data_IF_207026738396
#
_entry.id   IF_207026738396
#
_cell.length_a   1.000
_cell.length_b   1.000
_cell.length_c   1.000
_cell.angle_alpha   90.00
_cell.angle_beta   90.00
_cell.angle_gamma   90.00
#
_symmetry.space_group_name_H-M   'P 1'
#
loop_
_entity.id
_entity.type
_entity.pdbx_description
1 polymer ?
#
# COMPACT_ATOMS: atom_id res chain seq x y z
N UNK A 1 -24.31 25.98 4.68
CA UNK A 1 -23.87 24.97 4.34
C UNK A 1 -23.76 23.96 5.06
N UNK A 2 -24.16 23.20 6.10
CA UNK A 2 -23.84 22.30 7.13
C UNK A 2 -22.99 21.52 6.86
N UNK A 3 -21.35 21.44 7.50
CA UNK A 3 -20.78 20.20 7.06
C UNK A 3 -21.50 19.03 7.79
N UNK A 4 -21.85 17.72 6.78
CA UNK A 4 -22.60 17.16 7.23
C UNK A 4 -21.79 15.85 8.62
N UNK A 5 -22.65 14.87 8.99
CA UNK A 5 -21.92 13.58 10.20
C UNK A 5 -21.00 13.17 9.74
N UNK A 6 -21.09 12.83 8.42
CA UNK A 6 -20.00 11.81 7.71
C UNK A 6 -18.64 12.94 7.37
N UNK A 7 -18.87 13.90 6.83
CA UNK A 7 -17.45 14.71 6.90
C UNK A 7 -16.53 14.95 8.57
N UNK A 8 -17.28 14.98 9.75
CA UNK A 8 -16.67 15.49 11.01
C UNK A 8 -16.42 13.98 11.41
N UNK A 9 -16.50 13.14 11.00
CA UNK A 9 -15.73 11.60 11.43
C UNK A 9 -14.88 11.36 11.10
N UNK A 10 -14.93 11.61 9.39
CA UNK A 10 -13.85 11.50 8.43
C UNK A 10 -12.38 12.76 8.65
N UNK A 11 -12.50 13.79 9.24
CA UNK A 11 -11.89 14.50 9.29
C UNK A 11 -11.04 14.21 10.98
N UNK A 12 -11.94 13.69 11.81
CA UNK A 12 -11.13 13.35 13.27
C UNK A 12 -10.68 11.97 13.22
N UNK A 13 -10.89 11.24 11.87
CA UNK A 13 -10.25 9.97 11.88
C UNK A 13 -8.84 10.26 11.00
N UNK A 14 -9.12 11.57 10.27
CA UNK A 14 -7.25 12.15 9.53
C UNK A 14 -6.40 12.56 10.57
N UNK A 15 -7.17 12.92 11.56
CA UNK A 15 -6.16 13.61 12.65
C UNK A 15 -5.14 12.60 13.12
N UNK A 16 -5.63 11.19 13.32
CA UNK A 16 -5.11 10.49 13.95
C UNK A 16 -3.89 9.97 13.07
N UNK A 17 -3.73 10.08 11.59
CA UNK A 17 -2.68 9.70 11.00
C UNK A 17 -1.83 11.19 10.95
N UNK A 18 -2.31 12.27 11.04
CA UNK A 18 -1.99 13.82 10.57
C UNK A 18 -1.11 14.26 11.99
N UNK A 19 -1.51 13.40 13.40
CA UNK A 19 -1.21 13.51 14.41
C UNK A 19 0.75 13.78 14.46
N UNK A 20 1.60 12.85 13.60
CA UNK A 20 2.22 12.17 13.45
C UNK A 20 3.12 13.31 12.70
N UNK A 21 2.76 14.68 11.60
CA UNK A 21 3.04 15.06 10.82
C UNK A 21 4.22 15.70 10.76
N UNK A 22 3.94 16.66 12.24
CA UNK A 22 5.61 16.85 12.21
C UNK A 22 6.31 16.59 13.16
N UNK A 23 6.61 15.63 13.88
CA UNK A 23 7.58 14.66 14.62
C UNK A 23 8.79 14.05 13.81
N UNK A 24 9.67 13.83 14.80
CA UNK A 24 10.92 12.85 14.32
C UNK A 24 10.50 11.44 13.66
N UNK A 25 11.01 10.96 12.30
CA UNK A 25 10.24 9.99 11.91
C UNK A 25 10.57 9.01 12.60
N UNK A 26 12.18 8.71 13.04
CA UNK A 26 12.48 7.35 14.33
C UNK A 26 11.55 7.22 15.55
N UNK A 27 11.03 8.57 15.94
CA UNK A 27 10.03 8.41 17.16
C UNK A 27 8.34 8.20 16.50
N UNK A 28 8.18 8.47 15.54
CA UNK A 28 6.93 7.76 14.83
C UNK A 28 6.94 6.87 14.83
N UNK A 29 8.44 6.39 14.41
CA UNK A 29 8.48 4.66 14.16
C UNK A 29 8.75 3.60 15.44
N UNK A 30 8.79 4.13 16.26
CA UNK A 30 9.23 3.71 17.78
C UNK A 30 7.63 3.47 18.28
N UNK A 31 7.17 4.45 18.08
CA UNK A 31 5.45 4.91 18.63
C UNK A 31 4.67 3.47 17.69
N UNK A 32 4.72 3.95 16.82
CA UNK A 32 3.64 2.94 16.14
C UNK A 32 4.51 1.89 16.03
N UNK A 33 5.55 1.07 16.10
CA UNK A 33 6.00 -0.18 16.66
C UNK A 33 5.64 -0.33 17.88
N UNK A 34 5.28 -0.04 18.91
CA UNK A 34 4.88 0.22 20.39
C UNK A 34 3.30 -0.38 19.87
N UNK A 35 2.06 0.51 19.06
CA UNK A 35 1.39 0.11 18.78
C UNK A 35 1.16 -1.30 18.22
N UNK A 36 1.58 -1.67 17.27
CA UNK A 36 1.44 -2.59 16.60
C UNK A 36 1.76 -3.66 17.75
N UNK A 37 2.94 -3.92 18.44
CA UNK A 37 2.61 -5.07 19.09
C UNK A 37 1.44 -5.04 20.63
N UNK A 38 0.73 -4.21 20.63
CA UNK A 38 -0.54 -4.22 21.10
C UNK A 38 -1.69 -4.18 20.31
N UNK A 39 -1.80 -4.45 18.86
CA UNK A 39 -2.63 -5.24 18.12
C UNK A 39 -2.71 -6.35 18.24
N UNK A 40 -3.47 -7.09 18.23
CA UNK A 40 -3.47 -8.92 18.24
C UNK A 40 -3.85 -9.40 17.02
N UNK A 41 -4.30 -8.43 15.93
CA UNK A 41 -4.68 -8.46 14.76
C UNK A 41 -3.50 -8.67 14.04
N UNK A 42 -3.14 -7.33 13.95
CA UNK A 42 -1.82 -7.10 13.36
C UNK A 42 -0.58 -8.15 13.53
N UNK A 43 -0.73 -8.02 14.51
CA UNK A 43 0.55 -8.87 15.59
C UNK A 43 0.13 -10.13 14.56
N UNK A 44 -1.15 -10.78 14.83
CA UNK A 44 -1.01 -12.68 14.34
C UNK A 44 -1.28 -12.68 13.06
N UNK A 45 -1.60 -11.55 12.15
CA UNK A 45 -1.32 -11.61 10.38
C UNK A 45 -0.15 -11.66 10.14
N UNK A 46 0.56 -10.80 10.39
CA UNK A 46 2.43 -10.20 10.43
C UNK A 46 3.37 -11.74 11.11
N UNK A 47 2.58 -12.26 12.24
CA UNK A 47 3.79 -13.38 12.56
C UNK A 47 3.58 -14.61 11.69
N UNK A 48 2.14 -14.95 10.96
CA UNK A 48 1.94 -16.01 9.80
C UNK A 48 2.89 -15.15 8.85
N UNK A 49 2.85 -14.12 8.54
CA UNK A 49 3.55 -14.02 7.02
C UNK A 49 4.77 -14.74 7.11
N UNK A 50 5.56 -13.75 8.37
CA UNK A 50 6.80 -14.07 8.81
C UNK A 50 7.37 -15.73 8.49
N UNK A 51 6.50 -16.44 9.57
CA UNK A 51 7.16 -17.77 10.33
C UNK A 51 6.70 -18.55 8.43
N UNK A 52 6.17 -18.82 7.81
CA UNK A 52 6.02 -18.92 6.34
C UNK A 52 6.53 -18.13 4.64
N UNK A 53 7.26 -16.83 5.45
CA UNK A 53 8.13 -16.55 4.55
C UNK A 53 7.13 -16.01 3.43
N UNK A 54 5.89 -15.04 3.75
CA UNK A 54 5.08 -14.66 2.86
C UNK A 54 5.03 -13.52 2.15
N UNK A 55 6.25 -12.67 3.00
CA UNK A 55 6.08 -11.39 2.89
C UNK A 55 7.48 -10.01 3.54
N UNK A 56 7.60 -9.44 2.93
CA UNK A 56 8.76 -8.51 4.19
C UNK A 56 7.86 -7.12 4.34
N UNK A 57 8.47 -5.90 4.71
CA UNK A 57 8.04 -4.58 5.25
C UNK A 57 8.48 -4.65 6.54
N UNK A 58 7.98 -3.37 7.12
CA UNK A 58 8.26 -2.80 8.45
C UNK A 58 6.60 -3.24 9.18
N UNK A 59 7.00 -3.75 10.09
CA UNK A 59 5.64 -4.24 11.46
C UNK A 59 4.79 -2.24 11.31
N UNK A 60 5.52 -1.34 12.00
CA UNK A 60 5.22 -0.41 12.16
C UNK A 60 3.92 0.08 11.17
N UNK A 61 4.25 0.23 9.60
CA UNK A 61 3.37 0.04 8.45
C UNK A 61 2.19 -0.66 8.58
N UNK A 62 1.78 -1.81 9.61
CA UNK A 62 0.70 -2.27 9.68
C UNK A 62 -0.54 -1.70 10.08
N UNK A 63 0.35 -0.46 11.29
CA UNK A 63 -0.52 0.74 12.02
C UNK A 63 -1.42 1.45 10.91
N UNK A 64 -0.58 1.51 10.07
CA UNK A 64 -0.62 2.67 8.86
C UNK A 64 -2.22 2.44 7.93
N UNK A 65 -2.10 0.81 7.45
CA UNK A 65 -2.53 -0.03 6.80
C UNK A 65 -4.11 0.31 7.92
N UNK A 66 -3.90 -0.34 9.19
CA UNK A 66 -5.20 -0.54 9.85
C UNK A 66 -5.99 1.31 9.67
N UNK A 67 -5.09 2.39 10.18
CA UNK A 67 -5.42 3.45 9.66
C UNK A 67 -6.22 4.57 8.53
N UNK A 68 -5.42 3.77 7.60
CA UNK A 68 -5.86 3.92 6.03
C UNK A 68 -7.03 3.34 6.12
N UNK A 69 -7.49 2.10 6.44
CA UNK A 69 -8.71 1.31 6.05
C UNK A 69 -9.66 2.20 6.88
N UNK A 70 -9.27 2.39 8.46
CA UNK A 70 -10.27 2.64 8.91
C UNK A 70 -11.25 4.27 8.13
N UNK A 71 -10.50 4.88 7.76
CA UNK A 71 -10.45 6.71 6.79
C UNK A 71 -11.50 5.97 6.00
N UNK A 72 -11.52 4.91 5.32
CA UNK A 72 -12.37 4.32 4.08
C UNK A 72 -13.72 4.46 4.52
N UNK A 73 -14.42 5.08 3.70
CA UNK A 73 -16.05 5.17 3.67
C UNK A 73 -16.68 3.38 3.47
N UNK A 74 -17.86 3.30 3.33
CA UNK A 74 -18.18 1.95 3.76
C UNK A 74 -17.98 0.88 2.76
N UNK A 75 -17.89 1.49 1.67
CA UNK A 75 -17.50 0.81 0.20
C UNK A 75 -16.40 1.25 -0.29
N UNK A 76 -15.41 0.92 -0.62
CA UNK A 76 -14.63 1.89 -1.22
C UNK A 76 -13.37 0.66 -2.12
N UNK A 77 -12.50 1.17 -3.07
CA UNK A 77 -11.74 0.04 -3.99
C UNK A 77 -9.94 0.68 -3.31
N UNK A 78 -10.01 -0.50 -3.48
CA UNK A 78 -7.76 -0.81 -3.15
C UNK A 78 -7.66 -1.39 -4.44
N UNK A 79 -6.31 -0.79 -4.40
CA UNK A 79 -5.37 -1.58 -5.95
C UNK A 79 -3.61 -1.69 -5.24
N UNK A 80 -3.40 -2.75 -5.99
CA UNK A 80 -2.12 -3.22 -5.54
C UNK A 80 -1.30 -3.85 -6.38
N UNK A 81 -0.35 -2.83 -7.07
CA UNK A 81 0.69 -2.77 -7.96
C UNK A 81 1.84 -3.46 -7.11
N UNK A 82 2.41 -4.99 -7.56
CA UNK A 82 3.22 -5.57 -6.76
C UNK A 82 2.53 -6.23 -6.14
N UNK A 83 1.67 -7.37 -6.56
CA UNK A 83 1.47 -8.45 -5.38
C UNK A 83 2.14 -9.57 -5.31
N UNK A 84 3.69 -9.60 -4.59
CA UNK A 84 4.35 -10.64 -4.19
C UNK A 84 3.39 -11.73 -3.86
N UNK A 85 3.32 -12.31 -2.67
CA UNK A 85 2.30 -13.61 -2.20
C UNK A 85 0.84 -13.03 -1.35
N UNK A 86 0.52 -11.95 -1.06
CA UNK A 86 -0.90 -11.65 -0.99
C UNK A 86 -0.25 -10.66 0.36
N UNK A 87 0.74 -10.24 0.86
CA UNK A 87 0.38 -9.84 2.47
C UNK A 87 -0.10 -8.80 2.54
N UNK A 88 0.10 -8.02 1.38
CA UNK A 88 -1.08 -6.36 1.59
C UNK A 88 -2.52 -6.34 1.55
N UNK A 89 -2.64 -7.22 0.13
CA UNK A 89 -4.12 -7.65 -0.02
C UNK A 89 -4.67 -8.48 1.02
N UNK A 90 -4.24 -9.48 1.57
CA UNK A 90 -4.84 -10.37 2.83
C UNK A 90 -4.69 -9.08 4.01
N UNK A 91 -4.34 -8.50 4.07
CA UNK A 91 -4.34 -7.35 5.68
C UNK A 91 -5.27 -6.59 5.56
N UNK A 92 -5.68 -5.68 4.12
CA UNK A 92 -6.08 -5.18 3.98
C UNK A 92 -8.03 -5.56 3.54
N UNK A 93 -8.12 -6.77 3.12
CA UNK A 93 -9.28 -7.12 2.72
C UNK A 93 -9.67 -7.59 4.48
N UNK A 94 -8.64 -8.53 5.43
CA UNK A 94 -9.05 -8.57 6.88
C UNK A 94 -9.23 -7.25 7.53
N UNK A 95 -8.68 -6.27 7.56
CA UNK A 95 -8.99 -4.98 8.30
C UNK A 95 -10.24 -4.66 7.54
N UNK A 96 -10.50 -5.19 6.42
CA UNK A 96 -12.01 -4.52 6.05
C UNK A 96 -13.14 -5.13 6.34
N UNK A 97 -13.07 -6.74 6.62
CA UNK A 97 -14.33 -7.33 6.53
C UNK A 97 -14.53 -7.11 8.56
N UNK A 98 -12.99 -7.10 9.48
CA UNK A 98 -13.52 -6.67 10.45
C UNK A 98 -13.98 -5.00 10.85
N UNK A 99 -13.71 -4.41 10.09
CA UNK A 99 -14.85 -3.15 10.07
C UNK A 99 -16.33 -2.99 9.63
N UNK A 100 -16.52 -4.35 9.08
CA UNK A 100 -17.78 -4.74 7.99
C UNK A 100 -17.61 -3.39 6.91
N UNK A 101 -16.62 -3.41 6.28
CA UNK A 101 -16.61 -2.66 5.24
C UNK A 101 -16.81 -3.24 3.51
N UNK A 102 -17.21 -2.88 2.99
CA UNK A 102 -17.14 -3.66 1.42
C UNK A 102 -16.00 -3.08 0.39
N UNK A 103 -15.08 -4.19 0.83
CA UNK A 103 -13.82 -3.59 -0.02
C UNK A 103 -13.70 -3.80 -1.03
N UNK A 104 -13.87 -3.75 -2.76
CA UNK A 104 -13.45 -4.13 -3.75
C UNK A 104 -11.85 -4.07 -3.65
N UNK A 105 -10.91 -5.31 -3.72
CA UNK A 105 -9.56 -4.85 -4.22
C UNK A 105 -9.07 -5.98 -5.34
N UNK A 106 -8.19 -5.33 -5.52
CA UNK A 106 -7.47 -5.75 -6.84
C UNK A 106 -6.12 -5.70 -7.01
N UNK A 107 -5.58 -6.65 -7.11
CA UNK A 107 -3.92 -6.81 -7.36
C UNK A 107 -3.21 -6.88 -9.01
N UNK A 108 -2.55 -6.33 -9.15
CA UNK A 108 -1.63 -6.54 -10.87
C UNK A 108 -0.34 -7.22 -10.07
N UNK A 109 0.17 -8.38 -10.78
CA UNK A 109 1.58 -9.46 -10.43
C UNK A 109 1.75 -10.04 -12.10
N UNK A 110 2.57 -10.04 -12.26
CA UNK A 110 2.91 -11.15 -13.26
C UNK A 110 2.54 -12.79 -13.41
N UNK A 111 2.48 -12.85 -11.47
CA UNK A 111 2.15 -14.41 -10.73
C UNK A 111 3.94 -15.26 -10.94
N UNK A 112 4.72 -14.51 -10.78
CA UNK A 112 6.27 -14.83 -11.78
C UNK A 112 7.23 -14.45 -10.94
N UNK A 113 8.42 -14.95 -10.91
CA UNK A 113 9.60 -14.73 -10.12
C UNK A 113 10.19 -13.70 -11.26
N UNK A 114 9.92 -12.72 -11.91
CA UNK A 114 10.60 -11.74 -12.34
C UNK A 114 10.74 -10.53 -11.48
N UNK A 115 12.25 -10.50 -11.47
CA UNK A 115 12.68 -9.56 -10.73
C UNK A 115 13.18 -8.45 -11.32
N UNK A 116 14.15 -7.06 -10.55
CA UNK A 116 14.15 -5.94 -11.26
C UNK A 116 15.65 -5.77 -11.16
N UNK A 117 16.18 -4.71 -11.03
CA UNK A 117 17.62 -4.48 -11.41
C UNK A 117 17.84 -4.49 -9.58
N UNK A 118 16.71 -3.94 -8.45
CA UNK A 118 16.81 -4.13 -7.12
C UNK A 118 16.79 -5.98 -6.57
N UNK A 119 15.53 -6.55 -7.17
CA UNK A 119 14.78 -7.54 -6.77
C UNK A 119 15.24 -8.44 -7.71
N UNK A 120 16.98 -9.42 -7.88
CA UNK A 120 17.03 -10.36 -8.62
C UNK A 120 16.72 -11.33 -8.48
N UNK A 121 16.24 -11.87 -7.82
CA UNK A 121 15.67 -12.96 -6.92
C UNK A 121 14.83 -13.41 -6.61
N UNK A 122 13.24 -13.38 -7.18
CA UNK A 122 12.12 -14.13 -6.21
C UNK A 122 12.28 -15.79 -5.80
N UNK A 123 11.13 -16.45 -5.34
CA UNK A 123 11.38 -17.84 -4.83
C UNK A 123 10.79 -18.20 -6.34
N UNK A 124 11.33 -19.51 -6.55
CA UNK A 124 10.46 -20.14 -7.68
C UNK A 124 9.17 -20.95 -6.71
N UNK A 125 7.77 -20.31 -6.69
CA UNK A 125 7.06 -21.02 -5.93
C UNK A 125 5.44 -20.87 -7.01
N UNK A 126 4.45 -21.37 -6.86
CA UNK A 126 3.02 -20.90 -7.65
C UNK A 126 2.32 -19.78 -6.85
N UNK A 127 2.53 -18.79 -7.29
CA UNK A 127 2.21 -17.39 -6.58
C UNK A 127 0.73 -17.32 -6.49
N UNK A 128 0.19 -18.14 -7.20
CA UNK A 128 -1.56 -18.33 -7.32
C UNK A 128 -1.59 -18.86 -6.15
N UNK A 129 -1.55 -19.83 -6.02
CA UNK A 129 -1.59 -21.06 -4.45
C UNK A 129 -0.87 -20.88 -3.80
N UNK A 130 0.16 -19.44 -3.52
CA UNK A 130 -0.16 -19.36 -2.57
C UNK A 130 -0.32 -18.44 -1.77
N UNK A 131 -0.89 -17.22 -2.56
CA UNK A 131 -2.09 -16.08 -2.25
C UNK A 131 -3.16 -16.52 -1.45
N UNK A 132 -3.95 -18.23 -2.82
CA UNK A 132 -5.30 -18.40 -2.52
C UNK A 132 -5.14 -19.22 -0.91
N UNK A 133 -3.99 -19.71 -0.99
CA UNK A 133 -3.64 -20.46 0.37
C UNK A 133 -3.48 -19.38 2.08
N UNK A 134 -3.18 -18.32 1.54
CA UNK A 134 -2.84 -17.08 2.14
C UNK A 134 -4.55 -16.52 2.52
N UNK A 135 -5.06 -16.15 1.52
CA UNK A 135 -6.78 -15.81 1.64
C UNK A 135 -7.14 -16.81 2.97
N UNK A 136 -7.39 -18.05 2.28
CA UNK A 136 -7.86 -19.17 3.20
C UNK A 136 -7.85 -19.65 4.75
N UNK A 137 -6.20 -19.03 4.36
CA UNK A 137 -5.36 -19.19 5.97
C UNK A 137 -6.37 -18.23 7.44
N UNK A 138 -6.59 -17.00 6.62
CA UNK A 138 -7.29 -16.10 7.34
C UNK A 138 -9.22 -16.07 7.10
N UNK A 139 -9.41 -16.92 6.45
CA UNK A 139 -10.76 -17.55 6.40
C UNK A 139 -11.41 -15.90 5.44
N UNK A 140 -10.83 -15.49 4.39
CA UNK A 140 -11.01 -14.43 3.57
C UNK A 140 -11.90 -14.59 1.78
N UNK A 141 -12.86 -13.92 1.71
CA UNK A 141 -12.84 -14.17 0.42
C UNK A 141 -12.18 -13.58 -0.68
N UNK A 142 -11.92 -14.57 -1.95
CA UNK A 142 -11.22 -14.70 -2.39
C UNK A 142 -11.10 -15.47 -4.42
N UNK A 143 -11.28 -14.64 -5.46
CA UNK A 143 -11.07 -15.31 -6.52
C UNK A 143 -10.09 -14.94 -7.28
N UNK A 144 -9.13 -16.02 -7.45
CA UNK A 144 -7.86 -14.79 -8.58
C UNK A 144 -8.16 -14.78 -10.11
N UNK A 145 -9.14 -15.15 -10.64
CA UNK A 145 -9.52 -14.32 -11.81
C UNK A 145 -10.31 -12.91 -11.81
N UNK A 146 -10.91 -12.63 -10.31
CA UNK A 146 -11.52 -11.33 -10.15
C UNK A 146 -11.03 -10.89 -9.33
N UNK A 147 -9.65 -10.95 -8.31
CA UNK A 147 -8.91 -9.88 -7.38
C UNK A 147 -7.55 -9.65 -8.28
N UNK A 148 -7.07 -10.68 -9.38
CA UNK A 148 -5.91 -10.45 -9.74
C UNK A 148 -5.30 -10.23 -11.26
N UNK A 149 -5.28 -8.98 -11.41
CA UNK A 149 -4.83 -9.09 -13.03
C UNK A 149 -3.42 -9.38 -13.27
N UNK A 150 -3.38 -10.54 -14.14
CA UNK A 150 -2.42 -11.11 -14.11
C UNK A 150 -1.22 -10.24 -15.54
N UNK A 151 -0.19 -9.63 -15.29
CA UNK A 151 0.52 -9.02 -16.37
C UNK A 151 1.46 -8.02 -15.42
N UNK A 152 2.50 -7.20 -16.23
CA UNK A 152 3.05 -6.25 -15.71
C UNK A 152 2.19 -4.86 -15.68
N UNK A 153 1.99 -3.98 -14.84
CA UNK A 153 1.34 -2.28 -14.44
C UNK A 153 2.20 -1.78 -15.85
N UNK A 154 3.43 -1.92 -16.12
CA UNK A 154 3.60 -1.60 -17.63
C UNK A 154 2.88 -1.66 -19.17
N UNK A 155 2.32 -3.10 -19.22
CA UNK A 155 1.99 -3.27 -20.17
C UNK A 155 0.76 -2.96 -20.22
N UNK A 156 0.28 -2.36 -21.71
CA UNK A 156 -0.79 -1.64 -22.21
C UNK A 156 -2.34 -1.98 -22.05
N UNK A 157 -2.48 -3.41 -22.16
CA UNK A 157 -3.17 -4.04 -21.90
C UNK A 157 -3.51 -4.49 -20.62
N UNK A 158 -2.50 -4.54 -19.49
CA UNK A 158 -2.69 -4.63 -18.23
C UNK A 158 -3.67 -2.84 -17.83
N UNK A 159 -2.72 -2.00 -18.08
CA UNK A 159 -3.10 -0.48 -17.76
C UNK A 159 -4.97 -0.16 -18.23
N UNK A 160 -4.89 -0.73 -19.39
CA UNK A 160 -6.64 -0.45 -20.01
C UNK A 160 -7.55 -1.43 -19.19
N UNK A 161 -7.11 -2.77 -18.46
CA UNK A 161 -7.74 -3.44 -17.54
C UNK A 161 -8.05 -2.69 -16.12
N UNK A 162 -6.97 -2.40 -15.86
CA UNK A 162 -6.55 -1.32 -14.22
C UNK A 162 -7.94 0.02 -14.51
N UNK A 163 -7.93 0.92 -15.64
CA UNK A 163 -8.98 1.90 -16.00
C UNK A 163 -10.17 1.49 -15.81
N UNK A 164 -10.41 0.34 -16.96
CA UNK A 164 -11.39 -0.29 -17.12
C UNK A 164 -12.70 -0.50 -15.46
N UNK A 165 -11.66 -0.69 -14.09
CA UNK A 165 -12.25 -1.01 -13.21
C UNK A 165 -12.80 -0.07 -12.53
N UNK A 166 -12.24 1.37 -13.26
CA UNK A 166 -12.80 3.17 -12.38
C UNK A 166 -12.26 3.48 -11.63
N UNK A 167 -12.45 4.23 -10.52
CA UNK A 167 -11.84 5.07 -9.27
C UNK A 167 -11.30 4.15 -8.47
N UNK A 168 -10.24 4.27 -8.00
CA UNK A 168 -9.73 3.95 -6.73
C UNK A 168 -9.40 4.81 -5.45
N UNK A 169 -9.88 4.28 -3.91
CA UNK A 169 -9.66 5.17 -3.20
C UNK A 169 -8.56 5.08 -2.25
N UNK A 170 -8.10 3.91 -2.14
CA UNK A 170 -6.28 3.68 -2.06
C UNK A 170 -5.73 2.38 -3.10
N UNK A 171 -4.19 2.96 -3.44
CA UNK A 171 -3.45 2.57 -4.37
C UNK A 171 -1.70 2.39 -3.45
N UNK A 172 -1.75 0.99 -3.48
CA UNK A 172 -0.50 0.57 -3.04
C UNK A 172 0.51 0.24 -4.08
N UNK A 173 2.00 1.04 -4.57
CA UNK A 173 2.82 0.85 -5.75
C UNK A 173 3.88 0.41 -4.75
N UNK A 174 4.23 -1.22 -4.94
CA UNK A 174 5.60 -1.55 -4.59
C UNK A 174 6.18 -3.27 -6.15
N UNK A 175 5.55 -2.78 -7.18
CA UNK A 175 6.01 -3.69 -8.12
C UNK A 175 7.68 -3.27 -8.26
N UNK A 176 8.05 -2.92 -10.01
CA UNK A 176 9.54 -2.78 -10.17
C UNK A 176 9.78 -1.76 -9.92
N UNK A 177 11.26 -1.12 -9.32
CA UNK A 177 11.55 -0.36 -8.67
C UNK A 177 12.62 0.19 -9.59
N UNK A 178 12.57 -0.35 -10.71
CA UNK A 178 13.14 0.76 -11.81
C UNK A 178 12.50 2.15 -12.33
N UNK A 179 13.37 3.03 -12.12
CA UNK A 179 13.00 4.48 -12.44
C UNK A 179 11.41 4.48 -13.53
N UNK A 180 11.34 3.89 -14.84
CA UNK A 180 10.46 4.19 -15.70
C UNK A 180 9.39 3.58 -15.30
N UNK A 181 9.41 2.03 -14.91
CA UNK A 181 8.19 1.46 -14.48
C UNK A 181 7.59 1.93 -13.48
N UNK A 182 8.45 3.01 -12.33
CA UNK A 182 7.87 3.50 -11.15
C UNK A 182 6.83 5.22 -11.53
N UNK A 183 7.55 5.66 -13.00
CA UNK A 183 6.75 6.61 -13.23
C UNK A 183 5.75 6.37 -13.97
N UNK A 184 5.86 4.96 -14.98
CA UNK A 184 4.50 4.58 -15.34
C UNK A 184 3.25 4.59 -14.47
N UNK A 185 3.48 4.16 -13.37
CA UNK A 185 3.00 3.42 -11.81
C UNK A 185 2.00 5.07 -11.67
N UNK A 186 3.09 5.75 -11.44
CA UNK A 186 2.38 7.36 -11.21
C UNK A 186 1.78 7.68 -12.01
N UNK A 187 2.13 7.47 -13.30
CA UNK A 187 1.17 8.29 -14.39
C UNK A 187 0.03 7.62 -14.44
N UNK A 188 -0.37 6.14 -14.10
CA UNK A 188 -1.23 5.38 -14.37
C UNK A 188 -2.03 6.46 -13.20
N UNK A 189 -2.05 5.96 -11.95
CA UNK A 189 -2.23 6.36 -10.45
C UNK A 189 -3.19 7.48 -10.72
N UNK A 190 -2.81 8.77 -11.27
CA UNK A 190 -3.38 10.31 -11.92
C UNK A 190 -4.38 10.03 -12.54
N UNK A 191 -4.95 9.33 -13.55
CA UNK A 191 -5.91 8.51 -14.10
C UNK A 191 -7.05 7.85 -13.38
N UNK A 192 -6.08 7.00 -12.60
CA UNK A 192 -7.50 6.23 -11.78
C UNK A 192 -7.61 6.06 -9.73
N UNK A 193 -7.29 7.84 -10.02
CA UNK A 193 -7.00 8.12 -8.46
C UNK A 193 -8.18 9.82 -8.29
N UNK A 194 -8.96 9.74 -7.43
CA UNK A 194 -9.53 10.61 -7.20
C UNK A 194 -9.39 11.99 -5.98
N UNK A 195 -9.83 12.94 -5.93
CA UNK A 195 -9.30 14.17 -4.86
C UNK A 195 -9.79 13.43 -3.88
N UNK A 196 -9.17 13.13 -2.87
CA UNK A 196 -8.96 12.71 -1.03
C UNK A 196 -8.79 10.91 -0.98
N UNK A 197 -8.08 10.51 -2.38
CA UNK A 197 -7.78 8.76 -2.63
C UNK A 197 -6.18 8.84 -2.05
N UNK A 198 -5.76 7.79 -1.43
CA UNK A 198 -4.57 7.71 -0.74
C UNK A 198 -3.71 7.10 -2.39
N UNK A 199 -2.24 7.28 -2.20
CA UNK A 199 -1.62 6.66 -2.58
C UNK A 199 -0.24 6.34 -1.82
N UNK A 200 -0.09 4.55 -1.67
CA UNK A 200 1.44 4.53 -0.81
C UNK A 200 2.31 3.73 -2.09
N UNK A 201 3.42 4.28 -1.45
CA UNK A 201 5.00 4.15 -2.45
C UNK A 201 5.93 3.12 -1.20
N UNK A 202 6.24 2.02 -1.83
CA UNK A 202 6.72 1.40 -1.08
C UNK A 202 8.49 1.86 -1.23
N UNK A 203 9.08 1.60 -0.49
CA UNK A 203 10.73 1.84 -0.82
C UNK A 203 11.13 3.28 -0.83
N UNK A 204 10.47 4.07 -0.69
CA UNK A 204 10.22 5.56 -0.82
C UNK A 204 10.98 6.18 0.09
N UNK A 205 11.90 6.10 0.88
CA UNK A 205 12.51 7.27 2.02
C UNK A 205 13.53 7.24 1.77
N UNK A 206 14.60 7.23 0.61
CA UNK A 206 16.09 7.08 0.90
C UNK A 206 16.39 8.52 1.11
N UNK A 207 15.60 9.61 0.57
CA UNK A 207 15.98 11.44 0.76
C UNK A 207 15.55 11.56 2.29
N UNK A 208 14.84 10.69 3.18
CA UNK A 208 14.18 11.15 4.79
C UNK A 208 14.88 11.25 5.78
N UNK A 209 15.04 11.89 6.41
CA UNK A 209 16.20 12.16 7.71
C UNK A 209 15.83 10.87 8.57
N UNK A 210 15.64 9.57 8.32
CA UNK A 210 15.90 8.56 9.02
C UNK A 210 16.58 8.09 9.48
N UNK A 211 17.50 8.11 10.94
CA UNK A 211 18.68 7.59 11.52
C UNK A 211 18.68 6.24 12.27
N UNK A 212 17.77 5.73 12.06
CA UNK A 212 17.80 4.49 12.55
C UNK A 212 18.94 3.39 12.00
N UNK A 213 19.48 3.08 12.79
CA UNK A 213 20.85 2.07 12.29
C UNK A 213 20.03 0.36 11.61
N UNK A 214 20.87 0.34 10.71
CA UNK A 214 20.34 -0.78 9.56
C UNK A 214 19.05 -0.70 9.30
N UNK A 215 18.12 0.52 8.92
CA UNK A 215 17.08 0.58 8.45
C UNK A 215 17.08 0.97 7.15
N UNK A 216 16.30 -0.04 6.04
CA UNK A 216 16.08 0.35 4.69
C UNK A 216 15.18 1.13 4.62
N UNK A 217 15.82 2.31 3.54
CA UNK A 217 15.20 3.62 3.13
C UNK A 217 14.31 3.58 1.81
N UNK A 218 14.70 2.30 1.15
CA UNK A 218 14.08 1.56 0.04
C UNK A 218 14.87 2.34 -1.34
N UNK A 219 14.47 2.75 -2.59
CA UNK A 219 15.95 2.58 -3.77
C UNK A 219 15.40 4.07 -4.27
N UNK A 220 16.53 4.32 -4.48
CA UNK A 220 16.78 6.04 -5.18
C UNK A 220 16.21 5.98 -6.30
N UNK A 221 15.94 5.46 -7.67
CA UNK A 221 15.35 5.40 -8.38
C UNK A 221 13.44 5.31 -7.96
N UNK A 222 13.10 4.77 -7.01
CA UNK A 222 11.66 5.35 -6.84
C UNK A 222 11.58 6.51 -5.90
N UNK A 223 12.90 7.06 -5.15
CA UNK A 223 13.07 8.15 -4.60
C UNK A 223 12.19 9.37 -5.75
N UNK A 224 13.67 8.74 -6.51
CA UNK A 224 13.81 9.84 -7.68
C UNK A 224 12.30 10.00 -8.55
N UNK A 225 11.56 9.26 -8.94
CA UNK A 225 10.33 9.04 -9.70
C UNK A 225 9.07 10.05 -8.56
N UNK A 226 9.45 9.70 -7.49
CA UNK A 226 8.65 10.57 -6.83
C UNK A 226 8.44 12.07 -6.52
N UNK A 227 10.09 12.33 -6.55
CA UNK A 227 10.29 13.54 -6.54
C UNK A 227 10.10 14.45 -7.72
N UNK A 228 10.41 13.70 -8.76
CA UNK A 228 9.92 14.53 -10.16
C UNK A 228 7.96 14.16 -10.18
N UNK A 229 7.85 13.69 -10.08
CA UNK A 229 6.56 12.96 -10.58
C UNK A 229 5.13 12.97 -9.37
N UNK A 230 5.49 13.27 -7.98
CA UNK A 230 4.61 13.50 -6.57
C UNK A 230 5.14 14.84 -5.95
N UNK A 231 5.97 15.22 -5.51
CA UNK A 231 6.31 16.14 -4.99
C UNK A 231 6.39 17.48 -5.63
N UNK A 232 6.64 17.23 -6.91
CA UNK A 232 6.76 18.75 -7.73
C UNK A 232 5.00 18.77 -8.37
N UNK A 233 4.49 17.60 -7.58
CA UNK A 233 2.79 18.23 -8.33
C UNK A 233 1.66 18.73 -7.32
N UNK A 234 1.10 19.86 -7.46
CA UNK A 234 0.34 20.13 -6.63
C UNK A 234 -0.82 19.44 -5.88
N UNK A 235 -0.79 18.01 -6.44
CA UNK A 235 -2.40 17.58 -7.01
C UNK A 235 -2.02 16.66 -5.80
N UNK A 236 -0.79 16.38 -4.67
CA UNK A 236 -0.46 15.81 -3.96
C UNK A 236 -0.14 16.23 -2.76
N UNK A 237 -0.19 15.78 -1.61
CA UNK A 237 0.35 16.46 0.04
C UNK A 237 0.77 14.71 0.51
N UNK A 238 2.25 15.10 1.03
CA UNK A 238 2.57 13.88 1.61
C UNK A 238 2.49 13.86 3.13
N UNK A 239 1.17 12.58 3.43
CA UNK A 239 0.51 12.40 4.86
C UNK A 239 1.44 11.79 5.90
N UNK A 240 2.50 11.17 5.73
CA UNK A 240 3.27 10.39 6.86
C UNK A 240 4.42 9.60 5.37
N UNK A 241 5.75 9.31 6.53
CA UNK A 241 6.58 8.48 6.00
C UNK A 241 6.77 7.79 7.72
N UNK A 242 6.94 6.51 7.04
CA UNK A 242 7.16 5.42 8.13
C UNK A 242 7.72 4.23 7.68
N UNK A 243 9.06 4.37 8.34
CA UNK A 243 10.44 3.00 7.95
C UNK A 243 10.34 4.08 6.13
N UNK A 244 10.21 2.49 5.17
CA UNK A 244 10.96 2.84 3.73
C UNK A 244 9.40 3.44 2.69
N UNK A 245 8.31 3.31 3.10
CA UNK A 245 6.88 3.80 3.18
C UNK A 245 6.49 5.16 3.26
N UNK A 246 5.77 5.40 1.80
CA UNK A 246 5.45 7.05 2.27
C UNK A 246 3.95 7.02 1.59
N UNK A 247 3.50 8.10 2.36
CA UNK A 247 1.29 8.05 2.26
C UNK A 247 1.63 9.52 1.70
N UNK A 248 1.26 9.20 0.38
CA UNK A 248 0.48 10.98 -0.36
C UNK A 248 -1.01 10.52 -0.28
N UNK A 249 -1.95 11.92 -0.05
CA UNK A 249 -2.97 11.97 -0.34
C UNK A 249 -3.35 12.76 -1.57
N UNK A 250 -4.14 12.26 -2.77
CA UNK A 250 -4.34 13.67 -3.76
C UNK A 250 -5.48 14.52 -3.28
N UNK A 251 -4.78 15.92 -3.73
CA UNK A 251 -5.80 17.05 -2.97
C UNK A 251 -6.58 18.02 -4.32
N UNK A 252 -5.71 17.10 -5.54
CA UNK A 252 -7.20 18.05 -7.04
C UNK A 252 -7.33 17.07 -8.24
#
# INVERSE_FOLDING_TARGET
>A
MGITSLDKRHTARMETILKYKNENLDEVYQSLQNEFYNDSILLNHRTYIEENNLGYGEKPFHVIWREIINSQPKKFKFLEIGVYKGQVLSLVKLLSDLKNKECEFYGVTPLSNVGDKYSKKYDSVDYALTIESLFKKFNLEFDLNTNIINGSSVEEDVKNKIKQLGIFDVVYIDGCHDYDCVVSDILLIKEITKNGSYIIMDDASCYKPINRIGAHLGHSDVCDAIKDYIENDNCFEEVICVGHNRVFRKIK
#
